data_IF_620934326051
#
_entry.id   IF_620934326051
#
_cell.length_a   1.000
_cell.length_b   1.000
_cell.length_c   1.000
_cell.angle_alpha   90.00
_cell.angle_beta   90.00
_cell.angle_gamma   90.00
#
_symmetry.space_group_name_H-M   'P 1'
#
loop_
_entity.id
_entity.type
_entity.pdbx_description
1 polymer ?
#
# COMPACT_ATOMS: atom_id res chain seq x y z
N UNK A 1 32.83 -6.40 15.16
CA UNK A 1 32.37 -6.63 13.84
C UNK A 1 31.38 -7.88 13.55
N UNK A 2 32.21 -9.24 14.20
CA UNK A 2 31.40 -10.42 14.23
C UNK A 2 29.62 -10.54 14.46
N UNK A 3 29.60 -9.63 15.85
CA UNK A 3 28.62 -9.91 16.52
C UNK A 3 27.01 -9.34 15.73
N UNK A 4 27.90 -7.69 15.39
CA UNK A 4 26.53 -6.90 14.29
C UNK A 4 26.41 -8.36 13.08
N UNK A 5 27.21 -8.51 12.33
CA UNK A 5 26.61 -9.84 11.22
C UNK A 5 26.29 -11.04 12.03
N UNK A 6 25.99 -11.44 12.83
CA UNK A 6 25.54 -12.63 13.51
C UNK A 6 24.13 -11.99 13.65
N UNK A 7 24.04 -10.67 14.13
CA UNK A 7 22.47 -10.19 14.60
C UNK A 7 21.45 -9.82 13.34
N UNK A 8 22.29 -9.42 12.41
CA UNK A 8 21.51 -8.78 10.83
C UNK A 8 21.32 -9.91 10.50
N UNK A 9 22.22 -11.64 10.72
CA UNK A 9 21.62 -12.68 9.97
C UNK A 9 20.14 -13.21 10.80
N UNK A 10 20.58 -13.26 11.82
CA UNK A 10 19.39 -14.06 12.87
C UNK A 10 18.26 -12.95 12.84
N UNK A 11 18.46 -11.51 12.26
CA UNK A 11 17.05 -10.85 11.61
C UNK A 11 16.22 -11.12 10.84
N UNK A 12 17.28 -11.54 9.71
CA UNK A 12 16.84 -11.85 8.63
C UNK A 12 15.88 -12.96 8.90
N UNK A 13 16.62 -13.95 9.22
CA UNK A 13 16.05 -15.28 9.98
C UNK A 13 14.97 -15.45 10.22
N UNK A 14 14.53 -14.46 11.37
CA UNK A 14 13.15 -14.12 12.37
C UNK A 14 12.39 -13.18 10.79
N UNK A 15 12.70 -12.48 10.26
CA UNK A 15 11.75 -11.85 9.28
C UNK A 15 11.32 -13.20 7.67
N UNK A 16 11.85 -14.24 7.85
CA UNK A 16 11.45 -14.85 6.62
C UNK A 16 10.95 -16.40 7.25
N UNK A 17 10.93 -16.77 8.50
CA UNK A 17 10.40 -17.68 9.62
C UNK A 17 9.00 -17.85 8.91
N UNK A 18 8.63 -19.08 9.21
CA UNK A 18 7.07 -19.09 8.87
C UNK A 18 6.56 -19.87 10.06
N UNK A 19 7.21 -20.18 11.29
CA UNK A 19 6.09 -20.61 12.33
C UNK A 19 5.43 -19.41 12.72
N UNK A 20 4.23 -19.86 13.19
CA UNK A 20 3.47 -19.09 13.68
C UNK A 20 3.86 -18.26 15.10
N UNK A 21 4.80 -18.96 15.97
CA UNK A 21 5.42 -18.62 16.98
C UNK A 21 6.07 -17.09 16.71
N UNK A 22 6.76 -16.76 15.51
CA UNK A 22 7.19 -15.91 15.44
C UNK A 22 6.69 -14.67 15.09
N UNK A 23 5.33 -15.04 14.77
CA UNK A 23 4.46 -13.69 13.62
C UNK A 23 4.33 -12.31 14.70
N UNK A 24 4.30 -12.70 16.27
CA UNK A 24 4.31 -11.31 17.06
C UNK A 24 5.47 -10.73 17.38
N UNK A 25 6.74 -11.19 16.95
CA UNK A 25 7.99 -10.66 16.77
C UNK A 25 7.88 -10.27 15.43
N UNK A 26 7.71 -10.56 14.39
CA UNK A 26 7.52 -9.90 13.04
C UNK A 26 6.84 -8.90 13.06
N UNK A 27 5.81 -8.67 13.58
CA UNK A 27 5.15 -7.66 13.65
C UNK A 27 5.59 -6.54 14.45
N UNK A 28 6.04 -6.96 15.70
CA UNK A 28 7.35 -6.10 16.57
C UNK A 28 8.29 -5.38 15.59
N UNK A 29 9.11 -6.28 15.00
CA UNK A 29 10.17 -5.74 14.12
C UNK A 29 9.93 -4.70 13.02
N UNK A 30 8.54 -4.94 11.82
CA UNK A 30 7.69 -3.78 11.60
C UNK A 30 7.71 -2.88 11.78
N UNK A 31 7.51 -2.96 13.47
CA UNK A 31 6.82 -1.40 13.70
C UNK A 31 8.08 -1.21 13.73
N UNK A 32 9.18 -1.49 14.65
CA UNK A 32 10.71 -1.33 14.91
C UNK A 32 10.92 -0.29 13.76
N UNK A 33 10.86 -1.10 12.51
CA UNK A 33 11.35 -0.75 11.23
C UNK A 33 11.17 0.76 11.03
N UNK A 34 9.52 0.93 10.98
CA UNK A 34 9.08 2.84 11.03
C UNK A 34 9.36 3.00 12.11
N UNK A 35 9.33 2.67 13.15
CA UNK A 35 10.00 3.96 14.09
C UNK A 35 11.18 4.75 14.09
N UNK A 36 12.10 3.76 14.12
CA UNK A 36 14.08 4.22 13.44
C UNK A 36 13.67 4.67 12.39
N UNK A 37 12.81 5.02 11.61
CA UNK A 37 13.24 5.45 10.60
C UNK A 37 11.95 7.12 10.53
N UNK A 38 11.22 7.24 11.49
CA UNK A 38 10.80 8.18 11.64
C UNK A 38 11.67 9.07 12.70
N UNK A 39 12.03 8.44 13.52
CA UNK A 39 13.34 8.92 14.67
C UNK A 39 14.16 9.33 13.90
N UNK A 40 15.07 9.25 12.43
CA UNK A 40 16.24 9.14 12.02
C UNK A 40 15.77 8.75 10.58
N UNK A 41 15.82 9.53 9.31
CA UNK A 41 15.92 9.68 7.84
C UNK A 41 16.90 8.87 7.42
N UNK A 42 18.06 9.26 8.31
CA UNK A 42 19.82 9.07 7.51
C UNK A 42 19.44 7.05 7.49
N UNK A 43 18.62 6.27 7.70
CA UNK A 43 18.56 5.43 8.34
C UNK A 43 17.56 4.41 7.08
N UNK A 44 17.25 5.25 5.75
CA UNK A 44 16.71 4.57 4.68
C UNK A 44 17.08 3.47 4.09
N UNK A 45 18.61 3.49 3.68
CA UNK A 45 19.29 2.79 2.79
C UNK A 45 19.24 1.03 3.68
N UNK A 46 19.46 1.66 5.48
CA UNK A 46 19.81 0.58 6.44
C UNK A 46 19.02 -0.23 6.42
N UNK A 47 17.41 0.27 6.58
CA UNK A 47 16.22 -0.61 6.66
C UNK A 47 15.68 -0.83 5.76
N UNK A 48 16.11 -0.34 4.75
CA UNK A 48 15.33 -0.68 2.97
C UNK A 48 15.28 -2.32 2.99
N UNK A 49 16.23 -3.14 2.75
CA UNK A 49 16.57 -4.71 2.63
C UNK A 49 15.62 -5.33 3.63
N UNK A 50 15.56 -4.77 5.01
CA UNK A 50 14.47 -5.72 5.85
C UNK A 50 12.99 -5.21 5.25
N UNK A 51 12.47 -4.11 4.61
CA UNK A 51 11.34 -3.93 4.17
C UNK A 51 11.05 -4.70 3.02
N UNK A 52 11.99 -4.96 1.74
CA UNK A 52 11.99 -5.85 1.02
C UNK A 52 11.96 -7.10 0.92
N UNK A 53 12.59 -7.91 2.57
CA UNK A 53 12.54 -9.54 2.97
C UNK A 53 10.99 -9.08 3.32
N UNK A 54 10.69 -8.51 4.22
CA UNK A 54 9.19 -8.40 4.64
C UNK A 54 8.02 -8.47 3.24
N UNK A 55 8.28 -7.95 2.27
CA UNK A 55 7.12 -7.47 1.12
C UNK A 55 7.49 -8.76 0.49
N UNK A 56 8.74 -9.59 0.49
CA UNK A 56 8.21 -11.42 -0.33
C UNK A 56 7.51 -12.14 0.33
N UNK A 57 7.26 -12.03 1.69
CA UNK A 57 6.26 -12.71 2.54
C UNK A 57 5.00 -12.22 2.44
N UNK A 58 3.89 -13.49 2.42
CA UNK A 58 2.85 -13.37 2.43
C UNK A 58 1.86 -12.09 3.30
N UNK A 59 0.88 -12.30 2.96
CA UNK A 59 0.01 -10.62 3.67
C UNK A 59 -0.40 -11.41 5.09
N UNK A 60 0.16 -10.11 5.88
CA UNK A 60 -0.23 -10.39 7.39
C UNK A 60 -0.20 -8.99 7.89
N UNK A 61 -1.18 -9.45 8.55
CA UNK A 61 -2.27 -7.55 8.69
C UNK A 61 -1.46 -6.98 9.70
N UNK A 62 -0.52 -7.36 10.82
CA UNK A 62 0.07 -6.30 11.91
C UNK A 62 1.17 -6.20 11.23
N UNK A 63 2.13 -6.96 10.55
CA UNK A 63 3.44 -6.23 9.19
C UNK A 63 2.86 -5.14 8.75
N UNK A 64 1.79 -5.53 7.57
CA UNK A 64 1.43 -4.66 6.49
C UNK A 64 0.85 -3.11 7.06
N UNK A 65 0.55 -2.92 7.58
CA UNK A 65 -0.16 -1.89 8.36
C UNK A 65 1.60 -0.65 8.65
N UNK A 66 2.22 -1.49 8.94
CA UNK A 66 3.83 -0.90 9.39
C UNK A 66 4.23 -0.57 8.26
N UNK A 67 4.39 -1.31 6.83
CA UNK A 67 4.89 -1.14 5.53
C UNK A 67 3.84 -0.03 5.29
N UNK A 68 2.55 -0.08 5.35
CA UNK A 68 1.68 1.50 4.81
C UNK A 68 1.97 2.44 5.39
N UNK A 69 2.29 2.77 6.48
CA UNK A 69 2.59 3.70 7.41
C UNK A 69 4.10 4.03 6.64
N UNK A 70 5.32 3.47 6.75
CA UNK A 70 6.60 3.82 5.98
C UNK A 70 6.41 4.51 4.81
N UNK A 71 5.00 3.66 3.95
CA UNK A 71 5.60 4.08 2.60
C UNK A 71 4.54 5.10 2.42
N UNK A 72 3.64 5.66 3.30
CA UNK A 72 2.86 6.97 3.72
C UNK A 72 3.59 7.91 3.75
N UNK A 73 4.99 7.97 4.91
CA UNK A 73 5.68 8.81 5.68
C UNK A 73 6.67 8.80 5.07
N UNK A 74 7.30 8.17 3.88
CA UNK A 74 8.43 8.32 2.92
C UNK A 74 8.16 8.37 1.37
N UNK A 75 7.21 8.51 0.86
CA UNK A 75 6.63 8.33 -0.71
C UNK A 75 7.10 9.64 -1.03
N UNK A 76 7.19 10.67 -0.28
CA UNK A 76 7.85 12.12 -1.02
C UNK A 76 9.11 12.25 -1.20
N UNK A 77 9.67 11.66 -0.16
CA UNK A 77 11.28 11.47 -0.37
C UNK A 77 11.75 10.91 -0.78
N UNK A 78 11.78 9.06 -1.35
CA UNK A 78 11.66 8.06 -1.75
C UNK A 78 10.43 7.55 -2.87
N UNK A 79 9.92 8.19 -3.58
CA UNK A 79 8.66 8.05 -4.28
C UNK A 79 8.74 6.79 -5.19
N UNK A 80 9.55 6.15 -5.64
CA UNK A 80 10.05 5.18 -6.49
C UNK A 80 10.38 4.08 -6.68
N UNK A 81 10.72 4.01 -4.52
CA UNK A 81 10.97 2.73 -4.41
C UNK A 81 9.32 2.48 -3.20
N UNK A 82 9.06 3.83 -2.36
CA UNK A 82 7.47 3.62 -1.57
C UNK A 82 6.50 2.89 -2.54
N UNK A 83 6.55 3.37 -3.95
CA UNK A 83 5.40 3.18 -4.79
C UNK A 83 5.88 1.93 -5.55
N UNK A 84 6.72 1.33 -5.63
CA UNK A 84 7.52 -0.27 -5.58
C UNK A 84 6.77 -0.87 -4.43
N UNK A 85 7.49 -0.39 -3.26
CA UNK A 85 6.89 -1.27 -2.35
C UNK A 85 5.22 -1.60 -2.12
N UNK A 86 4.41 -0.54 -2.14
CA UNK A 86 3.02 -0.17 -2.37
C UNK A 86 2.65 -1.45 -3.52
N UNK A 87 2.84 -1.55 -4.96
CA UNK A 87 2.72 -2.53 -5.66
C UNK A 87 2.83 -3.54 -5.37
N UNK A 88 3.86 -4.09 -4.51
CA UNK A 88 4.15 -5.01 -3.85
C UNK A 88 3.28 -5.72 -2.81
N UNK A 89 2.84 -4.76 -1.88
CA UNK A 89 1.80 -4.69 -1.10
C UNK A 89 0.54 -4.98 -1.19
N UNK A 90 -0.11 -4.55 -2.38
CA UNK A 90 -1.20 -4.53 -3.15
C UNK A 90 -1.22 -6.20 -3.81
N UNK A 91 0.08 -6.78 -4.64
CA UNK A 91 -0.28 -7.85 -4.85
C UNK A 91 -0.27 -8.59 -4.29
N UNK A 92 0.41 -8.77 -3.26
CA UNK A 92 0.57 -9.91 -1.94
C UNK A 92 -0.77 -9.65 -1.35
N UNK A 93 -1.65 -8.97 -0.65
CA UNK A 93 -3.06 -8.50 -0.52
C UNK A 93 -3.64 -9.12 -1.79
N UNK A 94 -4.06 -8.87 -2.92
CA UNK A 94 -4.42 -9.97 -4.08
C UNK A 94 -4.56 -11.16 -3.95
N UNK A 95 -3.08 -11.53 -3.59
CA UNK A 95 -3.04 -12.89 -3.71
C UNK A 95 -3.58 -13.44 -2.42
N UNK A 96 -3.56 -13.10 -1.18
CA UNK A 96 -4.39 -13.32 0.00
C UNK A 96 -5.97 -13.46 -0.23
N UNK A 97 -6.74 -12.69 -0.89
CA UNK A 97 -7.96 -12.61 -0.87
C UNK A 97 -7.99 -13.30 -1.88
N UNK A 98 -7.51 -14.08 -2.90
CA UNK A 98 -8.16 -15.00 -3.95
C UNK A 98 -7.94 -16.44 -3.55
N UNK A 99 -6.85 -16.68 -1.99
CA UNK A 99 -6.98 -17.87 -0.94
C UNK A 99 -8.27 -17.91 0.04
N UNK A 100 -8.98 -16.95 0.25
CA UNK A 100 -10.15 -16.99 0.76
C UNK A 100 -11.33 -17.04 0.25
N UNK A 101 -12.00 -17.71 0.50
CA UNK A 101 -14.00 -17.99 0.03
C UNK A 101 -14.57 -16.58 0.52
N UNK A 102 -15.13 -15.98 -0.37
CA UNK A 102 -15.41 -15.04 -0.72
C UNK A 102 -16.20 -14.04 0.57
N UNK A 103 -16.56 -14.84 2.16
CA UNK A 103 -17.26 -14.05 2.78
C UNK A 103 -16.73 -13.73 4.17
N UNK A 104 -16.78 -12.49 4.14
CA UNK A 104 -16.10 -11.75 5.34
C UNK A 104 -14.46 -11.55 5.53
N UNK A 105 -14.30 -10.83 4.50
CA UNK A 105 -12.49 -9.77 4.69
C UNK A 105 -12.69 -8.60 5.29
N UNK A 106 -14.08 -8.13 6.14
CA UNK A 106 -14.57 -6.78 6.63
C UNK A 106 -13.29 -7.16 7.77
N UNK A 107 -12.82 -6.21 8.40
CA UNK A 107 -11.49 -5.62 9.69
C UNK A 107 -10.50 -7.22 9.20
N UNK A 108 -10.09 -7.53 8.09
CA UNK A 108 -8.74 -8.75 8.50
C UNK A 108 -7.86 -7.48 7.28
N UNK A 109 -8.47 -6.56 6.31
CA UNK A 109 -7.72 -5.94 5.43
C UNK A 109 -7.69 -4.58 5.30
N UNK A 110 -7.15 -3.26 6.04
CA UNK A 110 -7.63 -1.79 5.52
C UNK A 110 -5.97 -1.34 5.89
N UNK A 111 -6.84 -0.73 4.43
CA UNK A 111 -5.69 0.45 3.90
C UNK A 111 -5.90 1.85 4.02
N UNK A 112 -5.21 2.12 5.41
CA UNK A 112 -5.82 3.34 6.18
C UNK A 112 -4.82 4.27 5.55
N UNK A 113 -3.65 4.93 5.24
CA UNK A 113 -3.00 5.54 4.22
C UNK A 113 -3.21 5.31 2.67
N UNK A 114 -4.09 5.14 2.53
CA UNK A 114 -3.94 4.64 0.74
C UNK A 114 -4.48 6.24 0.39
N UNK A 115 -4.78 7.02 0.66
CA UNK A 115 -5.06 8.27 0.00
C UNK A 115 -4.18 9.35 0.26
N UNK A 116 -3.67 9.51 1.07
CA UNK A 116 -2.24 10.28 1.04
C UNK A 116 -1.13 9.38 0.16
N UNK A 117 -0.93 8.20 -0.08
CA UNK A 117 -0.14 7.47 -1.16
C UNK A 117 -0.33 7.56 -2.55
N UNK A 118 -1.79 7.65 -3.04
CA UNK A 118 -2.63 7.68 -3.74
C UNK A 118 -2.67 9.59 -4.59
N UNK A 119 -2.38 10.18 -3.82
CA UNK A 119 -2.09 11.90 -4.03
C UNK A 119 -0.77 11.95 -4.36
N UNK A 120 0.10 11.32 -3.77
CA UNK A 120 1.38 11.45 -4.11
C UNK A 120 1.84 10.39 -5.53
N UNK A 121 1.46 9.61 -5.22
CA UNK A 121 1.51 9.21 -6.94
C UNK A 121 1.09 9.56 -7.58
N UNK A 122 -0.21 10.39 -7.92
CA UNK A 122 -0.96 11.25 -8.43
C UNK A 122 0.20 12.48 -8.91
N UNK A 123 0.77 13.13 -8.09
CA UNK A 123 1.65 14.30 -7.91
C UNK A 123 2.90 13.52 -9.02
N UNK A 124 3.84 12.75 -8.92
CA UNK A 124 4.82 12.18 -9.02
C UNK A 124 4.87 10.91 -9.90
N UNK A 125 3.96 10.31 -10.46
CA UNK A 125 4.06 8.74 -11.36
C UNK A 125 2.47 8.80 -11.63
N UNK A 126 1.54 9.55 -12.21
CA UNK A 126 0.43 9.91 -12.80
C UNK A 126 0.54 8.40 -13.81
N UNK A 127 0.94 7.76 -14.67
CA UNK A 127 0.94 6.45 -15.10
C UNK A 127 0.90 5.23 -14.91
N UNK A 128 1.02 5.24 -13.54
CA UNK A 128 0.55 3.85 -13.16
C UNK A 128 -0.29 3.76 -12.42
N UNK A 129 -1.34 5.16 -11.66
CA UNK A 129 -2.45 5.69 -10.99
C UNK A 129 -3.61 5.31 -11.48
N UNK A 130 -4.14 4.84 -12.45
CA UNK A 130 -4.97 4.25 -12.83
C UNK A 130 -4.77 2.40 -12.80
N UNK A 131 -4.15 1.83 -12.81
CA UNK A 131 -3.68 0.63 -12.71
C UNK A 131 -3.76 0.18 -10.93
N UNK A 132 -3.17 1.04 -10.00
CA UNK A 132 -2.93 1.07 -8.46
C UNK A 132 -5.15 1.18 -8.39
N UNK A 133 -5.42 2.36 -8.90
CA UNK A 133 -6.87 2.54 -8.04
C UNK A 133 -7.80 1.47 -8.82
N UNK A 134 -7.68 0.57 -10.13
CA UNK A 134 -8.15 -0.36 -10.26
C UNK A 134 -8.06 -1.54 -8.92
N UNK A 135 -7.48 -1.91 -9.04
CA UNK A 135 -6.44 -2.91 -7.75
C UNK A 135 -7.18 -2.36 -6.56
N UNK A 136 -7.52 -1.11 -6.17
CA UNK A 136 -8.03 -0.65 -4.66
C UNK A 136 -9.79 -0.86 -5.18
N UNK A 137 -10.07 -0.15 -6.26
CA UNK A 137 -11.39 -0.80 -6.56
C UNK A 137 -12.26 -1.97 -6.63
N UNK A 138 -11.02 -2.84 -6.98
CA UNK A 138 -11.39 -4.68 -7.01
C UNK A 138 -11.90 -4.96 -5.76
N UNK A 139 -10.71 -4.43 -4.48
CA UNK A 139 -10.77 -4.60 -3.11
C UNK A 139 -11.56 -4.23 -2.56
N UNK A 140 -12.04 -2.49 -2.98
CA UNK A 140 -13.28 -2.02 -2.24
C UNK A 140 -14.80 -3.32 -2.74
N UNK A 141 -14.70 -3.63 -4.15
CA UNK A 141 -15.85 -4.27 -4.43
C UNK A 141 -15.94 -5.81 -3.88
N UNK A 142 -15.16 -6.53 -2.76
CA UNK A 142 -14.71 -7.61 -1.83
C UNK A 142 -14.86 -7.01 -0.59
N UNK A 143 -15.59 -5.78 -0.30
CA UNK A 143 -15.85 -5.55 1.46
C UNK A 143 -14.50 -4.78 1.70
N UNK A 144 -13.35 -4.43 1.30
CA UNK A 144 -12.45 -3.85 2.09
C UNK A 144 -12.36 -2.51 2.18
N UNK A 145 -11.75 -2.09 3.17
CA UNK A 145 -11.48 -0.83 3.64
C UNK A 145 -10.36 -0.01 2.77
N UNK A 146 -10.39 1.06 1.96
CA UNK A 146 -9.60 1.64 0.87
C UNK A 146 -9.48 3.07 1.18
N UNK A 147 -10.20 3.69 2.30
CA UNK A 147 -10.40 4.88 1.97
C UNK A 147 -11.68 5.63 1.34
N UNK A 148 -11.86 6.70 1.26
CA UNK A 148 -12.96 7.30 0.29
C UNK A 148 -12.67 7.13 -0.85
N UNK A 149 -13.23 6.27 -1.74
CA UNK A 149 -13.49 6.57 -3.02
C UNK A 149 -13.68 7.62 -3.83
N UNK A 150 -13.92 8.65 -3.54
CA UNK A 150 -14.23 10.14 -3.83
C UNK A 150 -12.88 10.26 -3.85
N UNK A 151 -12.08 10.37 -3.14
CA UNK A 151 -10.73 10.81 -2.90
C UNK A 151 -9.62 10.77 -4.23
N UNK A 152 -9.50 9.35 -4.03
CA UNK A 152 -9.29 7.81 -5.09
C UNK A 152 -9.16 8.73 -6.17
N UNK A 153 -10.64 8.56 -6.87
CA UNK A 153 -10.89 9.68 -8.64
C UNK A 153 -10.37 10.86 -8.24
N UNK A 154 -10.47 11.73 -7.06
CA UNK A 154 -10.19 12.85 -6.96
C UNK A 154 -8.86 13.13 -7.32
N UNK A 155 -8.00 12.40 -7.22
CA UNK A 155 -6.57 12.14 -7.37
C UNK A 155 -5.87 12.64 -8.33
N UNK A 156 -6.89 12.59 -9.65
CA UNK A 156 -6.59 13.06 -11.07
C UNK A 156 -6.35 14.42 -10.73
N UNK A 157 -6.76 14.92 -9.97
CA UNK A 157 -6.86 16.80 -10.16
C UNK A 157 -5.39 17.39 -10.05
N UNK A 158 -4.23 16.27 -8.96
CA UNK A 158 -3.18 16.41 -8.75
C UNK A 158 -2.14 16.39 -10.22
N UNK A 159 -2.23 15.51 -11.05
CA UNK A 159 -1.69 15.36 -12.24
C UNK A 159 -1.45 16.59 -12.99
N UNK A 160 -0.08 16.63 -12.80
CA UNK A 160 0.33 18.32 -13.77
C UNK A 160 0.34 18.13 -15.58
N UNK A 161 0.81 17.28 -16.35
CA UNK A 161 0.65 16.79 -17.71
C UNK A 161 -1.14 16.87 -17.76
N UNK A 162 -1.61 17.66 -18.73
CA UNK A 162 -3.08 18.56 -19.18
C UNK A 162 -3.10 17.25 -20.01
N UNK A 163 -2.71 16.49 -20.62
CA UNK A 163 -2.70 15.27 -21.66
C UNK A 163 -3.04 13.85 -20.57
N UNK A 164 -2.30 13.88 -19.87
CA UNK A 164 -2.57 12.82 -18.92
C UNK A 164 -3.48 12.91 -18.15
N UNK A 165 -3.56 14.06 -17.20
CA UNK A 165 -5.19 14.48 -16.28
C UNK A 165 -6.19 14.27 -17.68
N UNK A 166 -6.54 14.38 -18.36
CA UNK A 166 -7.88 14.13 -19.41
C UNK A 166 -7.96 12.65 -19.88
N UNK A 167 -6.46 11.54 -19.88
CA UNK A 167 -6.68 10.15 -20.19
C UNK A 167 -7.29 10.09 -18.49
N UNK A 168 -6.71 10.23 -17.36
CA UNK A 168 -7.04 9.43 -16.14
C UNK A 168 -8.37 9.99 -16.12
N UNK A 169 -8.71 11.00 -16.43
CA UNK A 169 -10.55 11.12 -15.65
C UNK A 169 -11.15 10.88 -16.83
N UNK A 170 -10.95 10.35 -17.60
CA UNK A 170 -11.94 9.77 -18.51
C UNK A 170 -11.69 8.11 -18.26
N UNK A 171 -10.86 7.32 -17.98
CA UNK A 171 -10.89 6.06 -17.56
C UNK A 171 -11.54 6.37 -15.96
N UNK A 172 -11.47 7.08 -15.24
CA UNK A 172 -11.74 7.34 -13.48
C UNK A 172 -13.16 7.10 -13.79
N UNK A 173 -13.88 8.03 -14.61
CA UNK A 173 -15.35 8.11 -14.95
C UNK A 173 -16.09 6.79 -15.04
N UNK A 174 -15.50 6.12 -16.43
CA UNK A 174 -15.59 4.83 -16.71
C UNK A 174 -15.77 3.72 -15.02
N UNK A 175 -14.43 4.13 -14.86
CA UNK A 175 -14.49 2.82 -13.37
C UNK A 175 -15.72 3.45 -12.50
N UNK A 176 -15.76 4.76 -12.17
CA UNK A 176 -16.78 4.63 -11.49
C UNK A 176 -17.89 4.94 -11.31
N UNK A 177 -18.10 4.91 -12.93
CA UNK A 177 -19.53 4.65 -13.64
C UNK A 177 -19.71 3.01 -12.81
N UNK A 178 -19.13 2.36 -13.30
CA UNK A 178 -19.07 0.91 -13.05
C UNK A 178 -19.71 0.33 -11.04
N UNK A 179 -18.60 1.35 -10.25
CA UNK A 179 -19.08 1.14 -9.40
C UNK A 179 -20.42 1.73 -8.45
N UNK A 180 -20.64 2.97 -9.14
CA UNK A 180 -22.03 3.76 -8.80
C UNK A 180 -23.16 2.39 -8.80
N UNK A 181 -23.13 1.86 -10.19
CA UNK A 181 -24.03 1.46 -10.53
C UNK A 181 -24.42 -0.34 -9.15
N UNK A 182 -23.19 -0.56 -7.84
CA UNK A 182 -23.19 -1.85 -7.60
C UNK A 182 -23.44 -0.99 -5.98
N UNK A 183 -23.34 0.47 -6.17
CA UNK A 183 -23.72 1.20 -4.67
C UNK A 183 -24.23 2.56 -4.95
N UNK A 184 -25.39 3.05 -5.16
CA UNK A 184 -25.86 4.37 -5.58
C UNK A 184 -25.38 5.40 -4.72
N UNK A 185 -25.02 4.60 -2.88
CA UNK A 185 -25.16 5.56 -2.37
C UNK A 185 -23.43 6.09 -2.34
N UNK A 186 -22.71 6.25 -3.23
CA UNK A 186 -21.37 6.02 -3.17
C UNK A 186 -21.25 7.70 -3.41
N UNK A 187 -20.13 8.44 -2.71
CA UNK A 187 -19.87 10.06 -2.71
C UNK A 187 -19.52 10.25 -4.08
N UNK A 188 -20.43 11.94 -4.37
CA UNK A 188 -20.38 12.24 -5.53
C UNK A 188 -18.82 12.46 -5.75
N UNK A 189 -18.18 12.12 -6.91
CA UNK A 189 -17.09 12.82 -7.43
C UNK A 189 -17.20 14.34 -8.29
N UNK A 190 -16.26 15.02 -7.75
CA UNK A 190 -16.39 16.59 -8.95
C UNK A 190 -15.68 16.32 -9.65
N UNK A 191 -15.96 16.27 -10.91
CA UNK A 191 -15.19 16.01 -12.40
C UNK A 191 -14.52 17.23 -12.71
N UNK A 192 -14.87 17.96 -12.41
CA UNK A 192 -14.47 19.62 -12.64
C UNK A 192 -13.30 20.50 -12.39
#
# INVERSE_FOLDING_TARGET
MQKAKKLEKKLKEIIINKDEKYKKLQANIARYLWKILNENRNEFETIKPYIDLILKQPYQKDIYISIEKIISDWIKDKPEICIKWYQKMLNNISKFLKRKEAFQYQGIVWLVATEKIIEEIARSRPKILLKIVKTLIDFWKKGIYIGSPKKLFESFKLIQDEKQKVKVKKEFQVLYNSIKKLNSKIEKVEWN
#
